data_IF_912051749154
#
_entry.id   IF_912051749154
#
_cell.length_a   1.000
_cell.length_b   1.000
_cell.length_c   1.000
_cell.angle_alpha   90.00
_cell.angle_beta   90.00
_cell.angle_gamma   90.00
#
_symmetry.space_group_name_H-M   'P 1'
#
loop_
_entity.id
_entity.type
_entity.pdbx_description
1 polymer ?
#
# COMPACT_ATOMS: atom_id res chain seq x y z
N UNK A 1 1.82 17.44 37.19
CA UNK A 1 2.07 18.35 35.92
C UNK A 1 2.63 18.27 34.41
N UNK A 2 3.99 17.58 35.27
CA UNK A 2 5.24 16.98 34.47
C UNK A 2 5.18 15.91 33.26
N UNK A 3 4.41 14.60 33.98
CA UNK A 3 3.86 13.37 34.05
C UNK A 3 3.04 13.59 32.36
N UNK A 4 2.14 14.03 32.73
CA UNK A 4 1.00 14.29 31.52
C UNK A 4 1.48 15.08 30.28
N UNK A 5 2.29 16.13 30.25
CA UNK A 5 3.28 16.33 29.55
C UNK A 5 4.30 15.56 28.45
N UNK A 6 4.82 14.74 29.49
CA UNK A 6 5.93 13.58 28.83
C UNK A 6 4.94 12.75 28.53
N UNK A 7 3.95 11.88 29.24
CA UNK A 7 2.99 11.06 28.06
C UNK A 7 2.74 11.50 26.85
N UNK A 8 2.18 13.18 26.69
CA UNK A 8 1.43 13.55 25.67
C UNK A 8 2.92 13.83 24.10
N UNK A 9 4.03 14.00 24.85
CA UNK A 9 5.23 14.19 23.90
C UNK A 9 5.62 12.94 23.39
N UNK A 10 5.60 11.78 24.68
CA UNK A 10 5.68 10.46 24.06
C UNK A 10 4.74 9.90 22.81
N UNK A 11 3.50 10.35 23.21
CA UNK A 11 2.68 9.46 22.30
C UNK A 11 3.00 10.08 20.88
N UNK A 12 3.18 11.44 20.77
CA UNK A 12 3.43 12.41 19.52
C UNK A 12 4.40 11.56 18.75
N UNK A 13 5.52 11.94 19.44
CA UNK A 13 6.53 10.81 19.00
C UNK A 13 6.57 9.70 18.29
N UNK A 14 5.79 8.54 19.21
CA UNK A 14 5.28 7.48 18.13
C UNK A 14 4.18 7.66 17.20
N UNK A 15 3.83 8.54 17.70
CA UNK A 15 2.40 8.43 16.04
C UNK A 15 3.29 9.45 15.16
N UNK A 16 3.69 10.08 15.32
CA UNK A 16 4.70 10.54 13.45
C UNK A 16 5.81 9.81 13.68
N UNK A 17 6.73 9.21 14.18
CA UNK A 17 7.93 8.61 14.02
C UNK A 17 6.82 7.20 13.01
N UNK A 18 5.62 6.42 13.81
CA UNK A 18 5.45 5.84 12.69
C UNK A 18 4.56 6.23 11.53
N UNK A 19 4.04 7.44 11.51
CA UNK A 19 3.73 8.14 10.46
C UNK A 19 4.66 8.29 9.69
N UNK A 20 6.19 8.31 10.07
CA UNK A 20 7.11 8.94 9.04
C UNK A 20 8.16 7.46 8.40
N UNK A 21 7.88 6.74 9.30
CA UNK A 21 7.72 5.06 8.56
C UNK A 21 7.49 4.43 7.79
N UNK A 22 5.84 4.45 7.58
CA UNK A 22 5.14 4.73 6.61
C UNK A 22 4.68 5.49 5.44
N UNK A 23 5.87 6.68 5.55
CA UNK A 23 5.61 7.40 4.29
C UNK A 23 7.16 7.22 3.74
N UNK A 24 8.42 6.82 4.59
CA UNK A 24 9.97 6.90 3.96
C UNK A 24 9.60 4.85 3.24
N UNK A 25 8.47 3.78 4.21
CA UNK A 25 8.83 2.43 3.91
C UNK A 25 7.61 2.46 3.06
N UNK A 26 6.36 3.00 2.13
CA UNK A 26 5.13 1.98 2.14
C UNK A 26 5.36 0.60 1.36
N UNK A 27 6.50 -0.08 1.15
CA UNK A 27 6.18 -1.25 0.98
C UNK A 27 6.82 -2.28 1.61
N UNK A 28 5.75 -3.11 2.20
CA UNK A 28 5.89 -3.89 3.50
C UNK A 28 5.62 -5.70 2.05
N UNK A 29 7.21 -6.12 2.99
CA UNK A 29 6.84 -7.46 2.57
C UNK A 29 5.46 -8.09 2.83
N UNK A 30 5.23 -8.70 1.32
CA UNK A 30 3.67 -9.80 1.48
C UNK A 30 4.00 -10.84 2.36
N UNK A 31 3.47 -10.81 3.32
CA UNK A 31 3.24 -11.95 4.64
C UNK A 31 3.33 -13.57 4.62
N UNK A 32 2.31 -13.57 3.10
CA UNK A 32 2.09 -14.68 2.83
C UNK A 32 3.71 -15.34 1.58
N UNK A 33 4.23 -14.87 1.14
CA UNK A 33 5.29 -15.22 0.24
C UNK A 33 7.13 -14.60 0.58
N UNK A 34 6.83 -13.96 2.32
CA UNK A 34 8.01 -13.03 2.91
C UNK A 34 8.86 -12.43 1.98
N UNK A 35 7.50 -12.24 0.33
CA UNK A 35 8.95 -11.03 -0.56
C UNK A 35 9.24 -11.43 -1.17
N UNK A 36 8.88 -12.58 -1.82
CA UNK A 36 9.29 -13.80 -3.00
C UNK A 36 8.32 -13.36 -4.12
N UNK A 37 6.94 -13.01 -3.97
CA UNK A 37 6.12 -12.85 -4.89
C UNK A 37 5.28 -13.89 -5.78
N UNK A 38 5.85 -15.63 -4.91
CA UNK A 38 5.56 -17.02 -5.47
C UNK A 38 5.75 -17.42 -4.46
N UNK A 39 5.07 -19.13 -4.28
CA UNK A 39 5.44 -20.37 -3.50
C UNK A 39 6.54 -20.80 -3.73
N UNK A 40 7.13 -20.82 -2.64
CA UNK A 40 8.19 -22.04 -3.02
C UNK A 40 7.71 -23.90 -3.15
N UNK A 41 8.14 -23.96 -4.33
CA UNK A 41 7.55 -25.81 -4.17
C UNK A 41 9.23 -26.58 -4.42
N UNK A 42 9.06 -27.52 -3.67
CA UNK A 42 10.26 -28.21 -3.49
C UNK A 42 9.75 -29.42 -4.62
N UNK A 43 11.50 -29.64 -5.60
CA UNK A 43 11.00 -30.93 -6.37
C UNK A 43 10.95 -32.00 -5.84
N UNK A 44 10.71 -33.34 -6.52
CA UNK A 44 10.79 -34.49 -5.71
C UNK A 44 12.55 -34.63 -5.48
N UNK A 45 13.54 -33.75 -5.90
CA UNK A 45 14.79 -33.87 -5.51
C UNK A 45 15.61 -32.85 -4.55
N UNK A 46 14.56 -32.29 -3.92
CA UNK A 46 14.64 -31.09 -2.68
C UNK A 46 15.22 -30.19 -3.38
N UNK A 47 15.48 -30.04 -4.89
CA UNK A 47 15.46 -28.89 -5.19
C UNK A 47 14.65 -27.50 -5.16
N UNK A 48 14.61 -26.27 -4.97
CA UNK A 48 13.49 -25.34 -4.91
C UNK A 48 13.54 -24.96 -5.97
N UNK A 49 12.09 -24.99 -6.67
CA UNK A 49 11.47 -24.53 -7.82
C UNK A 49 10.75 -23.07 -7.29
N UNK A 50 10.68 -22.13 -8.54
CA UNK A 50 9.32 -21.48 -8.65
C UNK A 50 8.52 -22.18 -8.45
N UNK A 51 7.40 -21.68 -7.61
CA UNK A 51 6.17 -22.59 -7.48
C UNK A 51 4.83 -21.33 -8.29
N UNK A 52 3.77 -21.76 -7.74
CA UNK A 52 2.94 -20.64 -8.42
C UNK A 52 3.34 -19.25 -8.21
N UNK A 53 2.28 -18.51 -8.50
CA UNK A 53 2.10 -17.04 -8.26
C UNK A 53 1.48 -16.96 -6.80
N UNK A 54 1.85 -15.97 -6.37
CA UNK A 54 1.27 -15.33 -4.66
C UNK A 54 0.08 -14.84 -4.97
N UNK A 55 -1.16 -15.22 -5.01
CA UNK A 55 -2.59 -14.44 -5.31
C UNK A 55 -2.68 -13.33 -4.36
N UNK A 56 -1.92 -13.22 -3.66
CA UNK A 56 -1.94 -12.20 -2.06
C UNK A 56 -1.33 -10.67 -2.87
N UNK A 57 -0.29 -10.92 -3.19
CA UNK A 57 0.51 -9.63 -4.37
C UNK A 57 0.66 -9.62 -5.92
N UNK A 58 -0.04 -10.20 -6.29
CA UNK A 58 -0.06 -10.40 -8.04
C UNK A 58 1.18 -10.34 -8.37
N UNK A 59 2.33 -10.79 -8.15
CA UNK A 59 3.31 -11.29 -8.57
C UNK A 59 4.48 -10.07 -7.91
N UNK A 60 4.24 -9.40 -7.02
CA UNK A 60 5.14 -8.30 -6.25
C UNK A 60 6.10 -8.29 -5.70
N UNK A 61 5.76 -9.24 -4.52
CA UNK A 61 5.84 -9.83 -3.47
C UNK A 61 6.04 -8.94 -2.50
N UNK A 62 5.45 -8.17 -2.66
CA UNK A 62 5.22 -6.08 -1.59
C UNK A 62 3.92 -5.93 -1.67
N UNK A 63 3.41 -5.51 -0.33
CA UNK A 63 2.46 -5.08 -0.48
C UNK A 63 2.61 -3.41 0.00
N UNK A 64 1.53 -2.42 -0.72
CA UNK A 64 1.54 -1.20 0.17
C UNK A 64 0.60 -1.74 1.35
N UNK A 65 1.51 -0.04 2.33
CA UNK A 65 1.37 0.08 3.60
C UNK A 65 0.19 1.05 3.68
N UNK A 66 -0.66 1.34 4.62
CA UNK A 66 -1.74 2.41 4.90
C UNK A 66 -1.16 3.68 4.76
N UNK A 67 -0.12 4.26 4.62
CA UNK A 67 0.43 5.69 4.68
C UNK A 67 0.06 5.57 3.11
N UNK A 68 0.58 4.68 1.99
CA UNK A 68 0.43 5.11 0.77
C UNK A 68 -1.65 5.11 0.42
N UNK A 69 -1.57 4.11 1.07
CA UNK A 69 -3.06 4.26 0.55
C UNK A 69 -4.08 5.94 0.70
N UNK A 70 -3.17 6.30 2.10
CA UNK A 70 -3.63 7.91 2.56
C UNK A 70 -3.60 8.68 1.51
N UNK A 71 -2.05 8.59 1.32
CA UNK A 71 -1.45 9.45 -0.16
C UNK A 71 -2.39 9.84 -0.79
N UNK A 72 -2.73 8.76 -1.98
CA UNK A 72 -3.71 8.36 -2.84
C UNK A 72 -4.82 8.96 -2.80
N UNK A 73 -5.35 8.73 -1.84
CA UNK A 73 -6.77 8.96 -1.44
C UNK A 73 -7.22 10.19 -0.95
N UNK A 74 -6.04 11.00 -0.30
CA UNK A 74 -5.98 12.65 -0.38
C UNK A 74 -6.03 13.26 -1.61
N UNK A 75 -4.75 12.66 -2.67
CA UNK A 75 -4.37 13.07 -3.80
C UNK A 75 -6.20 13.29 -4.78
N UNK A 76 -6.52 11.85 -4.26
CA UNK A 76 -7.33 11.92 -5.10
C UNK A 76 -8.49 12.77 -5.11
N UNK A 77 -8.74 12.82 -3.14
CA UNK A 77 -10.02 14.01 -2.94
C UNK A 77 -9.28 15.18 -3.65
N UNK A 78 -8.24 15.88 -3.29
CA UNK A 78 -7.90 17.52 -3.63
C UNK A 78 -8.03 17.34 -5.43
N UNK A 79 -7.65 16.59 -6.33
CA UNK A 79 -7.62 16.38 -7.65
C UNK A 79 -8.92 16.86 -7.67
N UNK A 80 -9.79 16.22 -7.16
CA UNK A 80 -11.88 16.02 -6.69
C UNK A 80 -11.90 17.54 -7.08
N UNK A 81 -11.07 18.16 -6.24
CA UNK A 81 -11.99 19.43 -5.56
C UNK A 81 -10.76 20.52 -6.65
N UNK A 82 -10.25 20.61 -7.09
CA UNK A 82 -9.30 21.65 -7.80
C UNK A 82 -9.16 20.88 -9.27
N UNK A 83 -10.13 20.07 -9.22
CA UNK A 83 -9.82 19.58 -11.04
C UNK A 83 -11.13 21.04 -11.72
N UNK A 84 -10.89 21.84 -12.87
CA UNK A 84 -12.05 22.36 -13.42
C UNK A 84 -13.39 21.61 -13.67
N UNK A 85 -14.54 21.27 -13.41
CA UNK A 85 -14.94 20.38 -14.10
C UNK A 85 -15.56 21.04 -15.73
N UNK A 86 -15.01 20.54 -16.15
CA UNK A 86 -15.44 20.81 -17.89
C UNK A 86 -17.10 20.56 -18.09
N UNK A 87 -17.75 21.34 -18.25
CA UNK A 87 -19.33 20.51 -17.97
C UNK A 87 -19.97 20.28 -19.35
N UNK A 88 -18.61 19.84 -20.23
CA UNK A 88 -19.06 18.24 -21.08
C UNK A 88 -17.94 17.40 -21.60
N UNK A 89 -17.55 17.33 -20.40
CA UNK A 89 -16.61 16.03 -20.00
C UNK A 89 -17.28 14.40 -19.58
N UNK A 90 -16.87 13.97 -20.41
CA UNK A 90 -17.81 12.22 -20.29
C UNK A 90 -17.45 11.79 -18.65
N UNK A 91 -18.51 11.49 -18.31
CA UNK A 91 -18.62 11.05 -16.59
C UNK A 91 -17.80 9.95 -16.32
N UNK A 92 -16.32 9.74 -16.75
CA UNK A 92 -15.89 8.55 -16.24
C UNK A 92 -15.57 8.61 -15.16
N UNK A 93 -16.25 7.71 -14.73
CA UNK A 93 -16.01 6.98 -13.39
C UNK A 93 -14.74 6.98 -12.48
N UNK A 94 -13.84 7.76 -12.03
CA UNK A 94 -12.54 7.08 -11.34
C UNK A 94 -12.76 6.14 -10.64
N UNK A 95 -13.71 5.35 -10.38
CA UNK A 95 -14.01 4.42 -9.53
C UNK A 95 -14.31 2.90 -10.99
N UNK A 96 -14.37 2.96 -11.90
CA UNK A 96 -14.55 2.12 -12.67
C UNK A 96 -12.86 1.38 -13.23
N UNK A 97 -12.38 0.95 -12.22
CA UNK A 97 -11.83 0.18 -11.82
C UNK A 97 -11.82 -1.27 -13.03
N UNK A 98 -11.45 -0.58 -14.58
CA UNK A 98 -11.92 -1.70 -15.79
C UNK A 98 -11.12 -2.92 -15.17
N UNK A 99 -11.81 -4.07 -15.62
CA UNK A 99 -11.50 -5.99 -15.23
C UNK A 99 -10.12 -5.92 -16.32
N UNK A 100 -9.11 -4.94 -16.36
CA UNK A 100 -8.03 -5.10 -17.59
C UNK A 100 -6.48 -4.45 -17.22
N UNK A 101 -7.03 -3.31 -16.49
CA UNK A 101 -5.72 -2.68 -15.78
C UNK A 101 -4.60 -3.23 -14.71
N UNK A 102 -4.86 -4.57 -14.61
CA UNK A 102 -3.85 -5.33 -14.37
C UNK A 102 -2.74 -5.72 -15.10
N UNK A 103 -1.51 -5.51 -14.84
CA UNK A 103 0.11 -5.81 -15.32
C UNK A 103 -0.07 -7.67 -15.01
#
# INVERSE_FOLDING_TARGET
>A
MTLILAASLLLLLLTLGYAGVCAVSPFGKCRKCNGLGFALATDRRGKPKRGKHCRRCNGHGIRIRTGRHLFNAWRDTYDRGTTPTTPNAPTVSPFTRTPGDRP
#
